data_IF_989006346664
#
_entry.id   IF_989006346664
#
_cell.length_a   1.000
_cell.length_b   1.000
_cell.length_c   1.000
_cell.angle_alpha   90.00
_cell.angle_beta   90.00
_cell.angle_gamma   90.00
#
_symmetry.space_group_name_H-M   'P 1'
#
loop_
_entity.id
_entity.type
_entity.pdbx_description
1 polymer ?
#
# COMPACT_ATOMS: atom_id res chain seq x y z
N UNK A 1 3.25 -5.19 -19.88
CA UNK A 1 4.19 -3.88 -19.47
C UNK A 1 2.87 -2.64 -19.54
N UNK A 2 3.04 -2.10 -18.82
CA UNK A 2 1.92 -0.85 -18.74
C UNK A 2 2.56 0.32 -19.38
N UNK A 3 2.25 0.46 -20.88
CA UNK A 3 2.71 1.56 -21.80
C UNK A 3 1.52 2.79 -22.16
N UNK A 4 2.00 3.89 -22.46
CA UNK A 4 1.41 5.10 -22.46
C UNK A 4 0.25 4.79 -23.81
N UNK A 5 -0.96 5.55 -23.63
CA UNK A 5 -1.85 5.23 -24.63
C UNK A 5 -2.20 5.54 -25.54
N UNK A 6 -0.92 6.74 -25.90
CA UNK A 6 -0.66 7.23 -27.46
C UNK A 6 0.34 6.42 -27.99
N UNK A 7 0.92 6.57 -27.57
CA UNK A 7 2.43 6.23 -28.16
C UNK A 7 3.57 5.03 -27.55
N UNK A 8 2.66 4.10 -27.26
CA UNK A 8 2.77 2.21 -26.86
C UNK A 8 3.66 2.23 -26.03
N UNK A 9 4.90 3.16 -26.17
CA UNK A 9 6.08 3.30 -24.71
C UNK A 9 5.66 2.87 -23.63
N UNK A 10 6.55 2.31 -22.64
CA UNK A 10 6.81 2.14 -21.26
C UNK A 10 6.29 3.75 -20.88
N UNK A 11 5.16 3.20 -19.86
CA UNK A 11 4.49 4.67 -19.33
C UNK A 11 5.01 5.15 -18.53
N UNK A 12 6.24 6.32 -18.44
CA UNK A 12 6.69 7.51 -17.41
C UNK A 12 6.11 8.30 -17.20
N UNK A 13 5.17 8.89 -16.19
CA UNK A 13 4.60 10.21 -15.60
C UNK A 13 6.17 11.18 -15.16
N UNK A 14 5.75 12.25 -16.04
CA UNK A 14 6.39 13.20 -15.91
C UNK A 14 5.56 14.58 -14.73
N UNK A 15 6.11 14.80 -13.46
CA UNK A 15 5.29 15.65 -12.66
C UNK A 15 5.56 16.60 -12.14
N UNK A 16 4.79 18.15 -12.64
CA UNK A 16 4.96 19.02 -12.50
C UNK A 16 4.48 19.31 -11.08
N UNK A 17 5.41 20.19 -10.18
CA UNK A 17 4.36 20.50 -9.15
C UNK A 17 3.74 21.90 -8.74
N UNK A 18 4.82 22.74 -9.50
CA UNK A 18 3.97 24.50 -9.97
C UNK A 18 3.21 24.18 -10.28
N UNK A 19 2.82 23.23 -11.40
CA UNK A 19 1.21 23.38 -12.12
C UNK A 19 1.06 21.89 -12.16
N UNK A 20 0.16 21.22 -11.51
CA UNK A 20 -0.05 19.90 -11.49
C UNK A 20 -0.68 19.62 -12.37
N UNK A 21 0.40 19.01 -13.28
CA UNK A 21 0.25 18.29 -14.67
C UNK A 21 1.15 17.31 -14.55
N UNK A 22 0.77 16.25 -15.62
CA UNK A 22 0.94 14.52 -15.63
C UNK A 22 1.31 14.40 -16.94
N UNK A 23 2.43 14.24 -17.30
CA UNK A 23 2.44 13.95 -18.96
C UNK A 23 3.72 12.96 -19.05
N UNK A 24 3.43 12.02 -20.25
CA UNK A 24 4.18 10.49 -21.11
C UNK A 24 5.49 11.42 -21.05
N UNK A 25 6.51 11.19 -20.16
CA UNK A 25 7.98 11.87 -20.37
C UNK A 25 8.20 11.29 -21.94
N UNK A 26 7.39 10.62 -22.93
CA UNK A 26 8.06 10.38 -24.20
C UNK A 26 7.29 10.80 -25.50
N UNK A 27 6.40 11.55 -25.20
CA UNK A 27 5.18 11.89 -25.56
C UNK A 27 4.19 12.98 -25.88
N UNK A 28 4.80 13.57 -24.12
CA UNK A 28 4.50 14.78 -23.95
C UNK A 28 3.01 14.41 -23.58
N UNK A 29 2.15 13.73 -23.47
CA UNK A 29 0.54 13.19 -23.32
C UNK A 29 0.00 13.85 -21.83
N UNK A 30 -0.80 14.23 -22.02
CA UNK A 30 -1.36 14.90 -20.43
C UNK A 30 -2.21 13.14 -19.81
N UNK A 31 -2.35 12.99 -18.82
CA UNK A 31 -3.47 12.33 -17.89
C UNK A 31 -3.88 13.04 -16.82
N UNK A 32 -4.85 12.19 -16.27
CA UNK A 32 -5.41 12.59 -15.04
C UNK A 32 -4.84 12.34 -13.85
N UNK A 33 -4.86 12.49 -12.94
CA UNK A 33 -4.77 12.13 -11.76
C UNK A 33 -5.58 12.38 -10.18
N UNK A 34 -6.15 11.04 -10.13
CA UNK A 34 -7.26 11.55 -9.03
C UNK A 34 -6.52 10.45 -7.84
N UNK A 35 -6.54 10.81 -6.55
CA UNK A 35 -6.13 10.18 -5.44
C UNK A 35 -7.11 10.09 -4.11
N UNK A 36 -7.84 8.76 -4.20
CA UNK A 36 -8.90 8.78 -2.91
C UNK A 36 -8.67 7.67 -2.27
N UNK A 37 -8.43 7.75 -0.86
CA UNK A 37 -8.84 6.74 0.20
C UNK A 37 -8.05 5.70 -0.05
N UNK A 38 -6.64 6.21 -0.13
CA UNK A 38 -5.78 5.34 -0.78
C UNK A 38 -4.94 4.51 -2.34
N UNK A 39 -6.29 4.96 -3.21
CA UNK A 39 -6.55 4.90 -4.44
C UNK A 39 -5.93 6.03 -5.10
N UNK A 40 -4.65 5.71 -6.16
CA UNK A 40 -4.37 6.36 -7.06
C UNK A 40 -4.82 6.21 -8.31
N UNK A 41 -5.90 6.76 -8.99
CA UNK A 41 -6.11 6.92 -10.46
C UNK A 41 -5.72 7.19 -11.25
N UNK A 42 -5.05 6.98 -12.49
CA UNK A 42 -4.40 7.76 -13.32
C UNK A 42 -5.78 7.50 -14.33
N UNK A 43 -6.37 8.64 -15.44
CA UNK A 43 -7.30 8.75 -16.26
C UNK A 43 -6.66 9.47 -17.32
N UNK A 44 -7.17 8.85 -18.58
CA UNK A 44 -7.10 9.19 -19.40
C UNK A 44 -8.55 8.75 -20.53
N UNK A 45 -9.24 10.05 -20.81
CA UNK A 45 -10.76 9.89 -21.76
C UNK A 45 -11.25 8.23 -20.79
N UNK A 46 -12.11 7.51 -21.71
CA UNK A 46 -12.90 6.95 -21.16
C UNK A 46 -12.02 5.65 -20.27
N UNK A 47 -10.62 6.05 -20.41
CA UNK A 47 -9.82 4.83 -19.26
C UNK A 47 -9.31 5.15 -18.47
N UNK A 48 -9.29 4.56 -17.49
CA UNK A 48 -8.60 4.57 -16.29
C UNK A 48 -7.57 3.29 -15.27
N UNK A 49 -6.45 3.80 -14.86
CA UNK A 49 -5.28 3.00 -14.37
C UNK A 49 -5.42 3.03 -12.66
N UNK A 50 -5.90 2.27 -12.04
CA UNK A 50 -6.17 2.18 -10.64
C UNK A 50 -4.76 1.62 -10.48
N UNK A 51 -4.04 2.19 -9.08
CA UNK A 51 -3.15 1.84 -8.35
C UNK A 51 -3.76 2.00 -6.77
N UNK A 52 -3.68 0.73 -6.04
CA UNK A 52 -3.69 0.88 -4.69
C UNK A 52 -2.94 0.91 -3.75
N UNK A 53 -2.11 1.78 -3.06
CA UNK A 53 -1.34 2.13 -1.73
C UNK A 53 -1.98 2.18 -0.64
N UNK A 54 -1.47 0.78 -0.35
CA UNK A 54 -2.09 0.48 1.34
C UNK A 54 -1.81 0.99 2.51
N UNK A 55 -0.34 1.45 2.12
CA UNK A 55 0.35 2.79 3.21
C UNK A 55 -0.03 4.12 3.16
N UNK A 56 -0.45 4.59 1.91
CA UNK A 56 -0.49 6.03 1.92
C UNK A 56 -1.94 6.90 2.52
N UNK A 57 -2.03 6.75 3.57
CA UNK A 57 -3.03 8.12 4.51
C UNK A 57 -3.08 9.69 3.53
N UNK A 58 -4.22 9.48 2.31
CA UNK A 58 -3.94 10.97 1.80
C UNK A 58 -5.03 11.61 1.68
N UNK A 59 -5.15 12.56 2.25
CA UNK A 59 -6.62 13.12 2.00
C UNK A 59 -6.77 14.02 0.72
N UNK A 60 -8.14 14.20 -0.12
CA UNK A 60 -7.57 14.80 -1.30
C UNK A 60 -7.53 16.40 -2.00
N UNK A 61 -6.89 16.89 -0.65
CA UNK A 61 -6.86 18.49 -1.26
C UNK A 61 -5.18 18.68 -1.55
N UNK A 62 -5.16 18.57 -3.04
CA UNK A 62 -3.85 19.25 -3.63
C UNK A 62 -2.68 18.46 -3.41
N UNK A 63 -2.60 17.97 -4.79
CA UNK A 63 -1.06 16.77 -5.22
C UNK A 63 0.02 17.85 -4.81
N UNK A 64 0.86 17.37 -3.40
CA UNK A 64 1.40 18.64 -2.92
C UNK A 64 2.65 18.08 -2.55
N UNK A 65 3.88 18.64 -1.91
CA UNK A 65 5.15 18.45 -1.86
C UNK A 65 5.24 17.36 -0.72
N UNK A 66 4.19 16.99 0.22
CA UNK A 66 4.18 16.53 1.33
C UNK A 66 3.97 14.58 0.51
N UNK A 67 2.92 14.76 -0.47
CA UNK A 67 2.18 13.67 -1.34
C UNK A 67 3.35 12.99 -1.98
N UNK A 68 4.33 14.14 -2.64
CA UNK A 68 5.08 13.93 -3.88
C UNK A 68 6.51 12.93 -2.54
N UNK A 69 6.75 13.55 -1.56
CA UNK A 69 7.93 12.84 -0.72
C UNK A 69 7.17 11.75 0.04
N UNK A 70 6.00 11.11 0.24
CA UNK A 70 5.55 9.98 1.12
C UNK A 70 5.26 9.12 -0.76
N UNK A 71 4.87 9.45 -1.70
CA UNK A 71 5.03 8.77 -2.96
C UNK A 71 6.87 8.33 -2.87
N UNK A 72 7.71 9.15 -2.87
CA UNK A 72 9.61 8.85 -2.75
C UNK A 72 9.66 8.28 -2.08
N UNK A 73 9.54 8.70 -0.81
CA UNK A 73 10.05 7.54 0.22
C UNK A 73 9.23 5.97 0.35
N UNK A 74 8.15 5.85 -0.62
CA UNK A 74 7.32 4.60 -0.27
C UNK A 74 7.99 3.64 -2.07
N UNK A 75 8.81 4.68 -2.68
CA UNK A 75 9.10 4.55 -4.10
C UNK A 75 8.50 4.29 -4.98
N UNK A 76 7.58 4.75 -5.12
CA UNK A 76 6.19 4.71 -6.12
C UNK A 76 6.54 6.04 -7.00
N UNK A 77 7.83 7.12 -6.72
CA UNK A 77 8.74 8.16 -8.04
C UNK A 77 9.70 8.04 -7.61
N UNK A 78 10.70 8.65 -8.67
CA UNK A 78 11.97 8.77 -8.35
C UNK A 78 12.14 10.56 -8.64
N UNK A 79 13.20 11.20 -8.21
CA UNK A 79 13.52 12.17 -8.46
C UNK A 79 14.59 12.03 -9.52
N UNK A 80 14.77 12.73 -10.45
CA UNK A 80 15.81 12.64 -11.87
C UNK A 80 16.15 13.84 -11.48
N UNK A 81 17.49 14.05 -11.29
CA UNK A 81 18.33 15.42 -11.18
C UNK A 81 18.96 15.82 -12.57
N UNK A 82 18.80 16.86 -13.42
CA UNK A 82 19.18 17.04 -14.70
C UNK A 82 20.59 18.27 -14.21
N UNK A 83 21.72 18.20 -14.69
CA UNK A 83 22.38 19.53 -14.29
C UNK A 83 22.25 20.58 -15.89
N UNK A 84 21.66 21.67 -14.98
CA UNK A 84 21.60 22.79 -15.53
C UNK A 84 23.08 23.44 -16.70
N UNK A 85 23.37 23.25 -17.51
CA UNK A 85 24.72 23.57 -18.15
C UNK A 85 24.21 25.36 -17.59
N UNK A 86 23.66 26.16 -17.94
CA UNK A 86 23.45 27.66 -17.59
C UNK A 86 23.94 27.86 -16.22
N UNK A 87 23.92 27.37 -15.51
CA UNK A 87 23.55 27.76 -13.66
C UNK A 87 24.32 26.95 -12.79
N UNK A 88 25.11 25.64 -13.37
CA UNK A 88 26.10 24.91 -12.38
C UNK A 88 25.19 23.97 -11.72
N UNK A 89 23.94 24.13 -11.64
CA UNK A 89 22.81 23.85 -10.59
C UNK A 89 22.32 22.65 -11.02
N UNK A 90 21.60 21.88 -10.39
CA UNK A 90 20.20 20.54 -10.93
C UNK A 90 18.76 20.76 -10.69
N UNK A 91 18.40 20.60 -12.22
CA UNK A 91 16.97 20.72 -12.32
C UNK A 91 16.39 19.49 -12.08
N UNK A 92 16.12 19.24 -10.75
CA UNK A 92 14.90 18.43 -10.31
C UNK A 92 13.60 17.66 -10.97
N UNK A 93 13.50 16.67 -11.41
CA UNK A 93 12.06 16.25 -12.12
C UNK A 93 11.54 15.23 -11.44
N UNK A 94 10.27 15.16 -11.09
CA UNK A 94 9.69 13.89 -10.48
C UNK A 94 8.94 12.86 -11.37
N UNK A 95 9.55 11.73 -11.71
CA UNK A 95 9.31 10.98 -12.02
C UNK A 95 8.27 9.91 -11.87
N UNK A 96 7.02 9.21 -12.25
CA UNK A 96 6.76 7.88 -12.00
C UNK A 96 6.36 7.00 -13.20
N UNK A 97 7.50 5.64 -12.90
CA UNK A 97 7.52 4.49 -13.62
C UNK A 97 6.57 3.65 -13.17
N UNK A 98 5.34 3.25 -13.85
CA UNK A 98 4.24 2.62 -13.25
C UNK A 98 4.52 0.92 -13.58
N UNK A 99 5.57 0.48 -13.97
CA UNK A 99 5.76 -0.65 -14.08
C UNK A 99 7.08 -0.77 -12.93
N UNK A 100 7.75 0.08 -12.47
CA UNK A 100 7.92 -0.07 -11.27
C UNK A 100 7.47 0.37 -9.77
N UNK A 101 6.64 1.08 -9.98
CA UNK A 101 5.73 1.23 -8.85
C UNK A 101 5.17 -0.11 -8.74
N UNK A 102 4.32 -0.74 -9.84
CA UNK A 102 3.32 -1.76 -9.68
C UNK A 102 4.38 -3.17 -8.97
N UNK A 103 5.81 -3.19 -9.61
CA UNK A 103 6.85 -3.97 -8.88
C UNK A 103 7.14 -4.18 -7.56
N UNK A 104 7.10 -2.29 -6.91
CA UNK A 104 6.94 -2.09 -5.36
C UNK A 104 5.91 -3.11 -5.26
N UNK A 105 4.19 -2.75 -5.18
CA UNK A 105 2.86 -2.61 -4.52
C UNK A 105 3.12 -4.31 -4.88
N UNK A 106 3.34 -5.04 -5.62
CA UNK A 106 3.46 -6.63 -5.66
C UNK A 106 4.18 -6.81 -4.11
N UNK A 107 5.89 -6.35 -4.15
CA UNK A 107 6.46 -6.35 -3.41
C UNK A 107 6.18 -6.48 -2.14
N UNK A 108 5.73 -5.14 -1.73
CA UNK A 108 4.95 -5.10 -0.17
C UNK A 108 4.00 -5.84 -0.15
N UNK A 109 2.88 -6.24 -1.11
CA UNK A 109 1.69 -7.62 -0.47
C UNK A 109 2.35 -8.96 -0.52
N UNK A 110 3.48 -9.08 -1.04
CA UNK A 110 3.98 -10.01 -0.72
C UNK A 110 5.02 -10.29 0.51
N UNK A 111 5.97 -9.31 1.17
CA UNK A 111 5.76 -8.79 2.47
C UNK A 111 4.92 -8.89 3.65
N UNK A 112 3.78 -8.59 3.33
CA UNK A 112 2.99 -8.41 4.37
C UNK A 112 1.60 -9.92 4.53
N UNK A 113 2.17 -10.28 3.41
CA UNK A 113 1.49 -11.95 3.24
C UNK A 113 2.60 -12.98 4.02
N UNK A 114 4.09 -12.68 3.66
CA UNK A 114 4.86 -13.20 4.75
C UNK A 114 4.79 -13.03 6.24
N UNK A 115 4.59 -11.91 6.99
CA UNK A 115 4.53 -11.37 8.27
C UNK A 115 2.84 -12.09 8.64
N UNK A 116 2.15 -11.93 7.71
CA UNK A 116 0.84 -13.02 8.29
C UNK A 116 1.22 -14.41 8.31
N UNK A 117 2.01 -14.82 7.41
CA UNK A 117 2.72 -15.91 7.88
C UNK A 117 3.09 -16.72 8.71
N UNK A 118 4.25 -15.73 9.05
CA UNK A 118 4.64 -15.67 10.40
C UNK A 118 3.64 -15.97 11.84
N UNK A 119 2.99 -14.84 11.28
CA UNK A 119 2.11 -14.63 12.73
C UNK A 119 0.92 -16.01 12.88
N UNK A 120 0.39 -16.84 11.53
CA UNK A 120 -0.04 -17.87 11.96
C UNK A 120 0.73 -18.94 12.27
N UNK A 121 2.21 -19.16 11.88
CA UNK A 121 3.09 -20.01 12.49
C UNK A 121 3.38 -19.72 14.34
N UNK A 122 3.62 -18.77 14.53
CA UNK A 122 3.56 -18.60 16.30
C UNK A 122 2.58 -18.51 16.58
N UNK A 123 0.67 -18.60 15.87
CA UNK A 123 -0.27 -18.75 16.96
C UNK A 123 -0.01 -20.38 17.01
N UNK A 124 0.19 -21.33 16.32
CA UNK A 124 0.33 -22.48 16.45
C UNK A 124 1.46 -23.07 17.55
N UNK A 125 1.96 -22.52 17.28
CA UNK A 125 3.49 -22.44 18.05
C UNK A 125 3.81 -22.21 19.49
N UNK A 126 2.88 -21.21 20.22
CA UNK A 126 3.41 -20.96 21.66
C UNK A 126 1.50 -21.01 22.74
N UNK A 127 2.58 -21.48 24.08
CA UNK A 127 0.90 -20.82 24.70
C UNK A 127 -0.24 -20.59 24.78
N UNK A 128 -1.06 -21.21 25.63
CA UNK A 128 -2.46 -21.31 25.63
C UNK A 128 -2.64 -19.21 26.45
N UNK A 129 -3.05 -18.07 25.39
CA UNK A 129 -3.25 -17.21 25.78
C UNK A 129 -4.65 -16.87 26.30
N UNK A 130 -4.99 -15.47 26.70
CA UNK A 130 -6.19 -15.12 27.77
C UNK A 130 -5.84 -13.48 27.05
N UNK A 131 -7.30 -13.33 26.79
CA UNK A 131 -7.64 -12.07 26.91
C UNK A 131 -9.05 -11.17 27.97
N UNK A 132 -8.82 -9.83 28.22
CA UNK A 132 -9.93 -9.59 28.74
C UNK A 132 -10.65 -8.79 27.90
N UNK A 133 -12.35 -8.71 27.78
CA UNK A 133 -13.16 -8.51 26.90
C UNK A 133 -13.19 -6.89 27.24
N UNK A 134 -12.97 -6.11 28.63
CA UNK A 134 -13.06 -4.80 28.92
C UNK A 134 -12.03 -3.78 28.38
N UNK A 135 -11.03 -4.37 28.71
CA UNK A 135 -9.75 -3.45 28.58
C UNK A 135 -8.80 -4.09 27.14
N UNK A 136 -9.28 -5.11 26.39
CA UNK A 136 -8.44 -5.24 25.53
C UNK A 136 -7.13 -6.08 25.90
N UNK A 137 -6.94 -6.42 27.04
CA UNK A 137 -5.07 -6.75 27.60
C UNK A 137 -5.16 -8.17 27.20
N UNK A 138 -3.82 -8.50 26.62
CA UNK A 138 -3.56 -10.07 26.57
C UNK A 138 -2.71 -10.70 27.59
N UNK A 139 -2.57 -11.55 27.75
CA UNK A 139 -1.92 -12.47 28.78
C UNK A 139 -1.36 -13.92 28.40
N UNK A 140 -0.37 -13.77 28.56
CA UNK A 140 0.41 -15.25 28.53
C UNK A 140 -0.75 -16.50 29.65
N UNK A 141 -0.32 -17.28 29.14
CA UNK A 141 -0.51 -18.46 30.35
C UNK A 141 -0.51 -18.21 31.76
N UNK A 142 1.24 -17.95 31.97
CA UNK A 142 1.47 -17.91 33.19
C UNK A 142 1.43 -16.34 34.05
N UNK A 143 0.71 -15.43 33.54
CA UNK A 143 0.38 -14.47 34.05
C UNK A 143 -0.77 -14.29 34.04
N UNK A 144 -1.41 -15.31 33.53
CA UNK A 144 -3.15 -16.01 33.88
C UNK A 144 -3.12 -16.68 35.06
N UNK A 145 -2.33 -17.10 35.63
CA UNK A 145 -2.10 -18.25 36.78
C UNK A 145 -1.84 -16.78 37.61
N UNK A 146 -0.62 -16.73 37.77
CA UNK A 146 -0.33 -15.30 38.70
C UNK A 146 -1.42 -14.19 38.96
N UNK A 147 -2.65 -13.95 38.01
CA UNK A 147 -3.38 -13.06 38.20
C UNK A 147 -4.91 -14.04 38.53
N UNK A 148 -4.30 -15.16 38.90
CA UNK A 148 -6.15 -15.86 39.00
C UNK A 148 -7.51 -15.87 38.06
N UNK A 149 -6.47 -15.99 36.64
CA UNK A 149 -7.19 -15.69 35.26
C UNK A 149 -8.48 -14.30 35.23
N UNK A 150 -7.63 -13.07 35.74
CA UNK A 150 -8.27 -12.22 36.15
C UNK A 150 -7.47 -10.69 35.70
N UNK A 151 -8.11 -9.57 34.92
CA UNK A 151 -7.21 -8.88 34.80
C UNK A 151 -6.89 -7.88 35.53
N UNK A 152 -5.26 -7.77 35.60
CA UNK A 152 -4.32 -6.71 36.56
C UNK A 152 -5.00 -5.50 36.04
N UNK A 153 -6.13 -4.99 35.55
CA UNK A 153 -6.33 -3.02 35.37
C UNK A 153 -7.83 -3.22 35.68
N UNK A 154 -8.92 -4.00 35.11
CA UNK A 154 -9.92 -3.91 35.80
C UNK A 154 -10.35 -5.04 36.17
N UNK A 155 -9.93 -6.32 36.60
CA UNK A 155 -10.39 -7.22 37.42
C UNK A 155 -11.27 -8.15 37.12
N UNK A 156 -11.77 -7.52 35.92
CA UNK A 156 -12.63 -8.78 35.07
C UNK A 156 -12.02 -9.90 34.53
N UNK A 157 -12.75 -10.93 34.18
CA UNK A 157 -12.13 -12.45 34.38
C UNK A 157 -11.69 -12.74 32.55
N UNK A 158 -10.86 -12.86 32.73
CA UNK A 158 -9.64 -13.63 31.02
C UNK A 158 -10.61 -14.35 30.49
N UNK A 159 -10.80 -14.22 29.50
CA UNK A 159 -11.55 -15.48 28.42
C UNK A 159 -10.01 -16.07 27.71
N UNK A 160 -10.06 -17.84 27.65
CA UNK A 160 -9.09 -17.93 26.75
C UNK A 160 -9.39 -17.88 25.28
N UNK A 161 -8.39 -17.29 24.61
CA UNK A 161 -8.28 -16.65 23.30
C UNK A 161 -8.50 -18.18 22.53
N UNK A 162 -9.04 -17.94 21.75
CA UNK A 162 -9.38 -18.93 20.69
C UNK A 162 -8.26 -18.86 19.57
N UNK A 163 -7.34 -19.85 19.53
CA UNK A 163 -6.28 -19.65 18.04
C UNK A 163 -6.86 -20.13 17.06
N UNK A 164 -8.05 -21.01 17.08
CA UNK A 164 -8.93 -21.26 15.87
C UNK A 164 -9.46 -19.98 15.30
N UNK A 165 -9.64 -19.10 16.00
CA UNK A 165 -10.78 -17.82 15.40
C UNK A 165 -9.66 -16.96 15.20
N UNK A 166 -7.73 -16.83 15.20
CA UNK A 166 -7.53 -16.13 15.25
C UNK A 166 -6.76 -16.48 13.73
N UNK A 167 -6.23 -17.44 13.54
CA UNK A 167 -5.99 -18.16 12.37
C UNK A 167 -6.98 -17.97 11.01
N UNK A 168 -8.44 -18.01 11.80
CA UNK A 168 -9.72 -18.13 10.75
C UNK A 168 -9.29 -16.32 10.35
N UNK A 169 -9.08 -15.09 11.25
CA UNK A 169 -8.93 -13.68 10.89
C UNK A 169 -7.70 -13.92 10.33
N UNK A 170 -6.51 -14.56 10.34
CA UNK A 170 -5.25 -14.37 9.52
C UNK A 170 -5.61 -14.73 8.24
N UNK A 171 -6.04 -15.82 7.87
CA UNK A 171 -6.41 -16.49 6.82
C UNK A 171 -7.03 -15.71 5.65
N UNK A 172 -8.32 -15.10 6.27
CA UNK A 172 -9.07 -13.79 5.78
C UNK A 172 -8.41 -12.72 5.24
N UNK A 173 -7.82 -12.58 5.85
CA UNK A 173 -6.84 -11.27 5.44
C UNK A 173 -6.04 -11.55 4.31
N UNK A 174 -5.13 -12.68 4.75
CA UNK A 174 -4.03 -13.33 3.39
C UNK A 174 -4.93 -13.57 2.01
N UNK A 175 -6.12 -14.28 1.98
CA UNK A 175 -7.02 -14.21 0.84
C UNK A 175 -7.74 -13.30 0.38
N UNK A 176 -7.93 -12.12 1.38
CA UNK A 176 -8.05 -10.96 0.83
C UNK A 176 -6.66 -9.58 -0.17
N UNK A 177 -5.79 -10.10 0.77
CA UNK A 177 -4.30 -9.75 0.03
C UNK A 177 -4.33 -10.57 -1.07
N UNK A 178 -4.04 -12.11 -1.41
CA UNK A 178 -4.01 -12.65 -2.56
C UNK A 178 -4.61 -12.75 -3.79
N UNK A 179 -5.81 -12.01 -3.47
CA UNK A 179 -7.28 -11.88 -4.58
C UNK A 179 -6.83 -10.38 -4.76
N UNK A 180 -6.05 -9.53 -4.17
CA UNK A 180 -5.54 -8.32 -4.42
C UNK A 180 -4.33 -8.17 -5.11
N UNK A 181 -3.67 -9.30 -5.19
CA UNK A 181 -1.97 -9.70 -5.79
C UNK A 181 -2.14 -10.07 -7.13
N UNK A 182 -3.48 -11.25 -6.82
CA UNK A 182 -3.79 -12.07 -8.35
C UNK A 182 -4.29 -10.93 -9.36
N UNK A 183 -5.12 -10.04 -8.69
CA UNK A 183 -5.46 -8.71 -9.54
C UNK A 183 -4.60 -8.08 -10.37
N UNK A 184 -3.59 -8.08 -9.58
CA UNK A 184 -2.05 -7.10 -9.67
C UNK A 184 -1.37 -7.57 -10.95
N UNK A 185 -1.46 -9.19 -10.84
CA UNK A 185 -0.83 -9.79 -12.13
C UNK A 185 -1.19 -10.01 -13.07
N UNK A 186 -2.72 -10.51 -13.27
CA UNK A 186 -3.42 -10.75 -14.14
C UNK A 186 -4.46 -9.67 -15.12
N UNK A 187 -4.46 -8.70 -13.98
CA UNK A 187 -5.27 -7.67 -14.92
C UNK A 187 -4.94 -6.45 -14.90
N UNK A 188 -4.43 -6.06 -15.71
CA UNK A 188 -4.60 -4.40 -16.34
C UNK A 188 -5.59 -4.59 -17.34
N UNK A 189 -6.49 -3.70 -17.66
CA UNK A 189 -7.47 -3.79 -18.40
C UNK A 189 -9.11 -4.41 -18.17
N UNK A 190 -9.59 -3.99 -17.24
CA UNK A 190 -11.47 -3.49 -17.94
C UNK A 190 -11.18 -1.92 -17.86
N UNK A 191 -11.05 -1.66 -19.53
CA UNK A 191 -11.30 -0.95 -20.06
C UNK A 191 -13.18 -1.05 -20.20
N UNK A 192 -13.88 -0.12 -19.14
CA UNK A 192 -15.13 -0.08 -19.50
C UNK A 192 -15.59 0.47 -20.75
N UNK A 193 -15.61 -1.18 -21.91
CA UNK A 193 -16.27 -0.96 -22.90
C UNK A 193 -17.66 -0.17 -22.64
N UNK A 194 -18.50 0.90 -23.16
CA UNK A 194 -19.35 1.25 -23.35
C UNK A 194 -19.14 2.69 -24.49
#
# INVERSE_FOLDING_TARGET
MIGCLKCKKPLKILINLKEPSFKCSSCAENYEFLLENKNLTIKKKNKNINFYFDNLSVSNNDFNNKIVYELYKSGYINCVKTLNPDFCDHNSKWVMDLNNAKQNIIKNFEQKINLLNNESLNVHTTEVKYYCASCSSVYNFGRAVDNNFTCSICSDNLQPQNADNEILKINSKKELLNNKLLLLRTGWFRAADK
#
